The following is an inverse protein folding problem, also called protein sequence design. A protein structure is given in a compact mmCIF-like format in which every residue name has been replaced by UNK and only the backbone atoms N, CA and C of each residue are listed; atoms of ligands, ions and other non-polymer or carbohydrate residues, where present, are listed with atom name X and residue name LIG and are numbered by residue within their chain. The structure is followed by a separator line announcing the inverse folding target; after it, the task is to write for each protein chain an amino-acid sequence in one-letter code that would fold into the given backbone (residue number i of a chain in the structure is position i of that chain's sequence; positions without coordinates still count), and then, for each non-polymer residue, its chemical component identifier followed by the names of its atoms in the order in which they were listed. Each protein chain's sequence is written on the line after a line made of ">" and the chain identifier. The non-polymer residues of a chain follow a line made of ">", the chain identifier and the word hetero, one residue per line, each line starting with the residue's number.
data_IF_369094741808
#
_entry.id   IF_369094741808
#
_cell.length_a   1.000
_cell.length_b   1.000
_cell.length_c   1.000
_cell.angle_alpha   90.00
_cell.angle_beta   90.00
_cell.angle_gamma   90.00
#
_symmetry.space_group_name_H-M   'P 1'
#
loop_
_entity.id
_entity.type
_entity.pdbx_description
1 polymer ?
#
# COMPACT_ATOMS: atom_id res chain seq x y z
N UNK A 1 -0.02 -4.47 -12.18
CA UNK A 1 -0.28 -2.59 -12.10
C UNK A 1 1.17 -2.84 -12.25
N UNK A 2 2.18 -3.61 -11.48
CA UNK A 2 3.72 -3.26 -11.35
C UNK A 2 4.94 -4.23 -12.73
N UNK A 3 4.37 -4.63 -13.34
CA UNK A 3 5.16 -5.22 -14.13
C UNK A 3 5.35 -4.34 -15.68
N UNK A 4 4.86 -3.15 -15.77
CA UNK A 4 4.48 -2.56 -17.21
C UNK A 4 3.26 -3.20 -18.12
N UNK A 5 2.87 -2.29 -18.97
CA UNK A 5 1.98 -2.64 -19.63
C UNK A 5 0.77 -2.27 -19.49
N UNK A 6 0.47 -1.59 -18.40
CA UNK A 6 -1.24 -0.98 -18.35
C UNK A 6 -0.96 0.49 -18.82
N UNK A 7 -1.92 0.60 -19.90
CA UNK A 7 -2.31 2.02 -20.19
C UNK A 7 -3.28 2.41 -18.64
N UNK A 8 -3.70 3.51 -18.88
CA UNK A 8 -5.13 4.26 -17.65
C UNK A 8 -6.17 3.79 -18.12
N UNK A 9 -6.30 3.62 -19.48
CA UNK A 9 -7.87 2.29 -19.56
C UNK A 9 -8.19 0.98 -19.10
N UNK A 10 -6.57 0.68 -19.38
CA UNK A 10 -6.76 -0.95 -18.61
C UNK A 10 -6.51 -1.08 -17.14
N UNK A 11 -6.21 0.05 -16.61
CA UNK A 11 -6.14 0.14 -15.06
C UNK A 11 -7.58 0.52 -14.65
N UNK A 12 -8.08 1.20 -15.40
CA UNK A 12 -9.42 1.67 -14.68
C UNK A 12 -10.68 0.69 -14.76
N UNK A 13 -10.39 0.16 -16.17
CA UNK A 13 -11.44 -1.00 -16.32
C UNK A 13 -10.78 -1.98 -15.18
N UNK A 14 -9.82 -2.82 -14.99
CA UNK A 14 -9.69 -4.14 -13.68
C UNK A 14 -10.39 -3.17 -12.47
N UNK A 15 -9.87 -2.08 -12.09
CA UNK A 15 -10.32 -1.73 -11.11
C UNK A 15 -11.89 -1.50 -10.72
N UNK A 16 -12.70 -1.01 -12.14
CA UNK A 16 -14.15 -1.14 -12.29
C UNK A 16 -14.71 -2.53 -11.98
N UNK A 17 -13.73 -3.24 -12.77
CA UNK A 17 -14.29 -5.04 -12.78
C UNK A 17 -14.42 -5.69 -11.27
N UNK A 18 -13.50 -5.65 -10.67
CA UNK A 18 -12.84 -5.54 -9.47
C UNK A 18 -13.72 -4.68 -8.13
N UNK A 19 -14.63 -3.88 -8.68
CA UNK A 19 -15.09 -3.13 -7.48
C UNK A 19 -13.61 -2.64 -6.34
N UNK A 20 -12.74 -2.46 -7.08
CA UNK A 20 -11.71 -1.66 -6.21
C UNK A 20 -12.22 -0.83 -5.51
N UNK A 21 -12.53 -0.77 -3.90
CA UNK A 21 -12.51 0.23 -2.75
C UNK A 21 -11.50 0.10 -2.17
N UNK A 22 -10.68 1.10 -2.58
CA UNK A 22 -9.52 1.43 -1.48
C UNK A 22 -9.56 2.01 -0.50
N UNK A 23 -9.13 1.05 0.50
CA UNK A 23 -9.25 1.83 1.89
C UNK A 23 -7.64 2.10 2.26
N UNK A 24 -7.80 3.47 2.77
CA UNK A 24 -6.61 3.69 3.38
C UNK A 24 -5.84 3.30 4.63
N UNK A 25 -5.30 2.30 4.43
CA UNK A 25 -4.15 1.67 5.90
C UNK A 25 -3.00 2.60 6.19
N UNK A 26 -2.96 2.80 7.44
CA UNK A 26 -1.57 3.33 8.25
C UNK A 26 -0.42 2.69 7.68
N UNK A 27 0.84 3.30 7.50
CA UNK A 27 1.65 2.59 7.30
C UNK A 27 2.78 2.67 8.42
N UNK A 28 1.33 2.60 9.85
CA UNK A 28 2.35 2.60 11.07
C UNK A 28 3.82 3.01 11.28
N UNK A 29 4.37 4.03 10.42
CA UNK A 29 6.16 4.40 10.61
C UNK A 29 6.24 4.64 12.55
N UNK A 30 5.46 5.34 12.80
CA UNK A 30 6.06 5.60 14.11
C UNK A 30 5.92 4.47 15.24
N UNK A 31 5.02 3.71 15.01
CA UNK A 31 4.84 2.39 16.10
C UNK A 31 6.01 1.89 15.31
N UNK A 32 6.32 1.38 14.08
CA UNK A 32 8.02 0.22 13.81
C UNK A 32 8.84 1.03 14.80
N UNK A 33 9.20 2.37 14.28
CA UNK A 33 10.56 3.29 14.97
C UNK A 33 10.55 2.93 16.15
N UNK A 34 9.08 2.66 16.94
CA UNK A 34 9.58 2.97 18.26
C UNK A 34 9.56 1.38 18.73
N UNK A 35 9.55 0.40 17.79
CA UNK A 35 10.14 -1.19 18.42
C UNK A 35 11.54 -1.20 18.00
N UNK A 36 11.81 -0.79 17.00
CA UNK A 36 13.41 -0.76 16.50
C UNK A 36 13.72 -0.37 17.80
N UNK A 37 13.62 1.53 18.53
CA UNK A 37 14.28 1.85 19.56
C UNK A 37 14.62 0.97 20.88
N UNK A 38 13.19 0.56 20.59
CA UNK A 38 12.95 -0.20 22.18
C UNK A 38 13.80 -1.87 21.82
N UNK A 39 13.62 -2.21 20.90
CA UNK A 39 15.18 -3.47 20.87
C UNK A 39 16.34 -3.02 21.12
N UNK A 40 17.08 -1.65 20.42
CA UNK A 40 18.32 -1.24 20.40
C UNK A 40 18.88 -0.67 21.69
N UNK A 41 17.79 -0.12 22.40
CA UNK A 41 18.00 0.51 23.58
C UNK A 41 17.40 0.04 25.18
N UNK A 42 16.77 -0.59 24.62
CA UNK A 42 15.56 -1.36 25.92
C UNK A 42 16.43 -3.08 26.39
#
# INVERSE_FOLDING_TARGET
>A
MLAGGYSLESLAADAAAREIAPRHVSGQQERLENIVNRAIYG
#
